data_IF_453534270730
#
_entry.id   IF_453534270730
#
_cell.length_a   1.000
_cell.length_b   1.000
_cell.length_c   1.000
_cell.angle_alpha   90.00
_cell.angle_beta   90.00
_cell.angle_gamma   90.00
#
_symmetry.space_group_name_H-M   'P 1'
#
loop_
_entity.id
_entity.type
_entity.pdbx_description
1 polymer ?
#
# COMPACT_ATOMS: atom_id res chain seq x y z
N UNK A 1 -2.10 -14.22 -6.14
CA UNK A 1 -2.16 -14.54 -4.52
C UNK A 1 -1.30 -14.79 -3.50
N UNK A 2 -1.93 -14.86 -2.39
CA UNK A 2 -1.19 -14.97 -0.84
C UNK A 2 -1.30 -16.38 -0.47
N UNK A 3 0.48 -17.13 -0.32
CA UNK A 3 0.85 -17.90 0.23
C UNK A 3 0.18 -17.94 1.78
N UNK A 4 -0.10 -18.78 2.55
CA UNK A 4 0.17 -18.68 4.32
C UNK A 4 0.83 -20.04 4.48
N UNK A 5 1.71 -20.04 5.74
CA UNK A 5 2.39 -21.12 5.88
C UNK A 5 2.59 -21.03 7.35
N UNK A 6 2.57 -22.01 7.51
CA UNK A 6 2.61 -22.37 9.69
C UNK A 6 4.02 -23.10 9.83
N UNK A 7 4.88 -22.10 10.35
CA UNK A 7 6.32 -22.26 10.59
C UNK A 7 6.71 -22.62 11.91
N UNK A 8 7.42 -23.80 12.07
CA UNK A 8 7.31 -24.73 13.40
C UNK A 8 8.31 -24.37 13.95
N UNK A 9 8.73 -25.33 15.35
CA UNK A 9 9.89 -25.34 16.08
C UNK A 9 11.08 -25.47 15.42
N UNK A 10 12.03 -24.66 15.61
CA UNK A 10 13.50 -24.70 15.11
C UNK A 10 14.31 -25.77 16.43
N UNK A 11 15.16 -26.68 15.28
CA UNK A 11 16.51 -26.88 16.26
C UNK A 11 16.38 -26.49 17.70
N UNK A 12 16.95 -25.08 17.22
CA UNK A 12 17.47 -24.05 18.35
C UNK A 12 16.16 -22.92 19.32
N UNK A 13 15.72 -23.37 19.94
CA UNK A 13 14.64 -22.83 20.60
C UNK A 13 14.89 -23.34 22.13
N UNK A 14 13.47 -21.91 22.49
CA UNK A 14 14.00 -22.02 23.98
C UNK A 14 11.96 -22.07 24.55
N UNK A 15 11.88 -22.92 25.68
CA UNK A 15 10.97 -23.58 26.19
C UNK A 15 10.31 -24.84 25.81
N UNK A 16 9.64 -25.46 27.01
CA UNK A 16 9.75 -26.68 26.84
C UNK A 16 9.39 -27.35 25.37
N UNK A 17 8.81 -28.54 25.15
CA UNK A 17 8.44 -28.92 24.24
C UNK A 17 6.69 -29.11 24.52
N UNK A 18 6.46 -29.33 25.69
CA UNK A 18 5.08 -28.70 25.66
C UNK A 18 4.30 -27.37 25.17
N UNK A 19 5.33 -26.82 25.66
CA UNK A 19 4.66 -25.37 25.34
C UNK A 19 5.08 -25.07 23.90
N UNK A 20 5.55 -25.49 23.39
CA UNK A 20 5.56 -25.67 21.88
C UNK A 20 4.95 -26.52 21.06
N UNK A 21 4.33 -27.45 21.60
CA UNK A 21 3.40 -28.32 21.23
C UNK A 21 1.86 -27.43 21.11
N UNK A 22 1.51 -26.71 22.43
CA UNK A 22 0.73 -25.63 22.99
C UNK A 22 0.22 -24.42 21.46
N UNK A 23 1.99 -24.15 21.48
CA UNK A 23 1.87 -22.74 20.81
C UNK A 23 1.47 -23.06 19.23
N UNK A 24 1.95 -24.13 18.76
CA UNK A 24 1.71 -24.76 17.17
C UNK A 24 0.46 -25.51 16.72
N UNK A 25 0.06 -26.05 17.84
CA UNK A 25 -1.39 -26.37 17.94
C UNK A 25 -2.31 -25.57 18.34
N UNK A 26 -1.91 -24.11 18.71
CA UNK A 26 -3.16 -22.67 18.82
C UNK A 26 -2.77 -22.28 17.44
N UNK A 27 -1.78 -22.09 16.23
CA UNK A 27 -2.07 -21.10 15.73
C UNK A 27 -2.74 -22.53 13.74
N UNK A 28 -1.99 -23.46 14.43
CA UNK A 28 -3.07 -24.53 13.65
C UNK A 28 -4.38 -24.42 13.82
N UNK A 29 -5.09 -24.63 14.87
CA UNK A 29 -6.20 -24.24 14.73
C UNK A 29 -6.84 -23.53 14.51
N UNK A 30 -6.10 -22.20 14.75
CA UNK A 30 -6.69 -20.17 14.39
C UNK A 30 -6.67 -20.82 12.59
N UNK A 31 -5.59 -21.29 11.76
CA UNK A 31 -5.44 -21.61 10.64
C UNK A 31 -6.73 -22.14 9.85
N UNK A 32 -7.11 -23.19 10.56
CA UNK A 32 -8.28 -24.83 10.07
C UNK A 32 -9.44 -23.40 10.68
N UNK A 33 -9.59 -22.95 11.52
CA UNK A 33 -10.89 -21.76 11.98
C UNK A 33 -10.97 -21.16 11.20
N UNK A 34 -9.47 -20.50 10.38
CA UNK A 34 -10.10 -19.62 9.16
C UNK A 34 -10.36 -19.91 8.08
N UNK A 35 -10.31 -21.31 7.78
CA UNK A 35 -10.30 -21.82 6.70
C UNK A 35 -9.75 -21.41 5.38
N UNK A 36 -8.29 -21.29 5.86
CA UNK A 36 -7.16 -21.05 4.41
C UNK A 36 -6.68 -22.07 4.25
N UNK A 37 -5.85 -22.81 3.17
CA UNK A 37 -5.26 -23.43 3.39
C UNK A 37 -3.95 -23.01 3.52
N UNK A 38 -2.41 -23.98 4.02
CA UNK A 38 -1.81 -23.16 4.52
C UNK A 38 -0.52 -24.19 4.34
N UNK A 39 0.67 -24.13 4.05
CA UNK A 39 1.85 -25.32 3.87
C UNK A 39 2.37 -25.21 5.64
N UNK A 40 3.16 -26.33 6.06
CA UNK A 40 4.06 -26.27 6.94
C UNK A 40 5.18 -26.06 6.90
N UNK A 41 6.44 -24.94 7.15
CA UNK A 41 7.42 -24.84 7.73
C UNK A 41 8.07 -25.96 8.49
N UNK A 42 8.79 -26.47 8.66
CA UNK A 42 9.26 -27.33 9.60
C UNK A 42 10.66 -26.77 9.62
N UNK A 43 10.45 -26.53 11.17
CA UNK A 43 12.13 -25.69 11.65
C UNK A 43 12.17 -24.15 11.46
N UNK A 44 11.05 -23.82 10.65
CA UNK A 44 11.50 -22.33 9.98
C UNK A 44 11.04 -21.24 10.94
N UNK A 45 10.17 -21.66 12.29
CA UNK A 45 10.20 -20.90 13.47
C UNK A 45 10.45 -20.06 13.91
N UNK A 46 10.94 -18.91 14.87
CA UNK A 46 11.61 -18.00 15.71
C UNK A 46 11.97 -18.68 16.87
N UNK A 47 13.06 -18.72 17.46
CA UNK A 47 13.78 -19.06 18.59
C UNK A 47 12.79 -19.06 20.08
N UNK A 48 11.79 -18.01 20.18
CA UNK A 48 10.68 -18.48 21.51
C UNK A 48 9.25 -18.52 20.79
N UNK A 49 8.63 -19.01 19.42
CA UNK A 49 7.73 -19.51 19.14
C UNK A 49 7.84 -19.68 17.82
N UNK A 50 6.54 -20.38 17.46
CA UNK A 50 6.31 -20.90 15.86
C UNK A 50 5.17 -19.84 15.46
N UNK A 51 5.17 -19.32 13.93
CA UNK A 51 4.64 -18.30 13.06
C UNK A 51 4.28 -19.03 12.14
N UNK A 52 2.83 -18.05 11.99
CA UNK A 52 1.76 -17.99 10.15
C UNK A 52 2.88 -16.72 9.58
N UNK A 53 3.24 -17.42 8.52
CA UNK A 53 3.99 -16.55 7.38
C UNK A 53 2.89 -16.23 6.40
N UNK A 54 2.76 -15.14 5.56
CA UNK A 54 1.82 -14.58 4.66
C UNK A 54 2.92 -13.77 3.71
N UNK A 55 2.90 -14.87 3.28
CA UNK A 55 3.83 -14.87 1.64
C UNK A 55 3.36 -13.92 0.19
N UNK A 56 3.95 -13.40 -0.25
CA UNK A 56 3.56 -12.73 -1.46
C UNK A 56 4.80 -13.08 -2.60
N UNK A 57 4.27 -13.05 -3.96
CA UNK A 57 5.19 -13.30 -4.96
C UNK A 57 5.31 -12.25 -5.82
N UNK A 58 6.92 -12.18 -6.03
CA UNK A 58 7.27 -11.01 -7.09
C UNK A 58 7.03 -11.32 -8.39
N UNK A 59 7.66 -10.27 -9.71
CA UNK A 59 7.74 -10.38 -11.19
C UNK A 59 8.09 -11.71 -11.72
N UNK A 60 9.26 -12.29 -10.63
CA UNK A 60 9.81 -13.04 -11.29
C UNK A 60 9.66 -14.79 -10.66
N UNK A 61 8.35 -14.66 -9.58
CA UNK A 61 8.17 -15.75 -9.15
C UNK A 61 8.78 -16.19 -7.64
N UNK A 62 10.16 -14.92 -7.25
CA UNK A 62 10.37 -15.43 -6.01
C UNK A 62 9.43 -15.14 -4.97
N UNK A 63 9.65 -15.79 -3.81
CA UNK A 63 8.48 -15.83 -2.43
C UNK A 63 8.61 -14.91 -1.36
N UNK A 64 8.66 -13.78 -1.56
CA UNK A 64 8.91 -12.73 0.09
C UNK A 64 7.81 -12.84 1.06
N UNK A 65 8.29 -13.40 2.27
CA UNK A 65 7.54 -13.29 3.38
C UNK A 65 7.44 -12.10 3.99
N UNK A 66 6.10 -11.19 4.09
CA UNK A 66 5.84 -9.84 4.53
C UNK A 66 4.76 -10.08 5.69
N UNK A 67 3.54 -10.41 5.73
CA UNK A 67 3.24 -10.70 6.99
C UNK A 67 3.43 -11.52 7.90
N UNK A 68 3.37 -11.41 9.19
CA UNK A 68 3.39 -12.86 9.98
C UNK A 68 2.79 -12.56 11.52
N UNK A 69 2.07 -13.53 11.94
CA UNK A 69 2.26 -13.32 13.42
C UNK A 69 2.36 -14.81 14.41
N UNK A 70 3.24 -14.46 15.21
CA UNK A 70 4.36 -15.12 16.24
C UNK A 70 3.45 -15.62 17.49
N UNK A 71 3.21 -16.50 18.15
CA UNK A 71 2.71 -16.75 19.48
C UNK A 71 3.68 -16.80 20.31
N UNK A 72 4.13 -16.39 21.03
CA UNK A 72 5.54 -16.06 22.31
C UNK A 72 4.75 -16.48 23.60
N UNK A 73 4.93 -17.49 24.36
CA UNK A 73 4.97 -17.59 25.47
C UNK A 73 6.35 -17.31 26.67
N UNK A 74 7.70 -16.93 25.65
CA UNK A 74 8.79 -17.17 26.24
C UNK A 74 9.16 -15.94 26.70
N UNK A 75 9.27 -14.72 26.17
CA UNK A 75 9.90 -13.26 25.64
C UNK A 75 9.08 -12.82 27.56
N UNK A 76 8.25 -12.99 27.59
CA UNK A 76 7.17 -12.18 28.76
C UNK A 76 7.47 -12.46 29.86
N UNK A 77 7.69 -14.03 30.24
CA UNK A 77 8.47 -14.59 31.13
C UNK A 77 9.81 -13.93 31.47
N UNK A 78 10.84 -14.29 30.33
CA UNK A 78 12.29 -13.37 30.77
C UNK A 78 12.48 -11.97 30.58
N UNK A 79 11.09 -11.19 30.25
CA UNK A 79 11.41 -9.94 30.74
C UNK A 79 11.03 -9.50 31.94
N UNK A 80 10.29 -10.46 32.53
CA UNK A 80 9.39 -10.54 33.62
C UNK A 80 8.14 -9.41 33.97
N UNK A 81 7.60 -9.51 32.55
CA UNK A 81 6.16 -8.74 32.14
C UNK A 81 5.13 -9.71 32.88
N UNK A 82 4.41 -9.48 33.68
CA UNK A 82 2.66 -9.37 34.53
C UNK A 82 2.14 -8.64 34.62
N UNK A 83 0.88 -9.60 34.68
CA UNK A 83 -0.46 -8.63 35.02
C UNK A 83 -1.10 -9.55 36.31
N UNK A 84 -1.99 -8.62 36.62
CA UNK A 84 -3.03 -9.03 37.93
C UNK A 84 -4.30 -9.84 37.37
N UNK A 85 -4.58 -11.54 37.82
CA UNK A 85 -5.57 -11.86 37.45
C UNK A 85 -6.55 -11.27 38.02
N UNK A 86 -8.07 -12.00 38.35
CA UNK A 86 -9.00 -11.89 38.63
C UNK A 86 -8.99 -12.59 40.21
N UNK A 87 -7.92 -13.30 40.44
CA UNK A 87 -7.95 -13.94 42.09
C UNK A 87 -6.67 -13.23 42.54
N UNK A 88 -6.47 -12.28 42.03
CA UNK A 88 -5.40 -11.27 42.63
C UNK A 88 -3.55 -11.44 42.23
N UNK A 89 -3.93 -12.72 41.67
CA UNK A 89 -2.29 -13.59 41.55
C UNK A 89 -1.60 -13.03 40.04
N UNK A 90 -0.13 -12.80 40.36
CA UNK A 90 0.79 -12.54 39.18
C UNK A 90 0.41 -13.17 38.12
N UNK A 91 0.02 -13.51 37.16
CA UNK A 91 0.24 -14.35 35.46
C UNK A 91 1.15 -13.12 34.73
N UNK A 92 2.01 -14.41 34.05
CA UNK A 92 2.61 -14.18 32.69
C UNK A 92 1.20 -13.55 31.69
N UNK A 93 1.37 -12.49 30.15
CA UNK A 93 0.37 -12.72 29.60
C UNK A 93 1.33 -13.12 28.59
N UNK A 94 0.63 -13.82 27.54
CA UNK A 94 1.14 -14.18 25.85
C UNK A 94 1.50 -13.55 25.00
N UNK A 95 2.41 -13.10 24.25
CA UNK A 95 2.92 -11.97 23.60
C UNK A 95 2.41 -12.58 22.36
N UNK A 96 1.86 -11.50 21.49
CA UNK A 96 1.57 -12.05 20.22
C UNK A 96 2.87 -10.93 19.54
N UNK A 97 3.40 -11.48 18.25
CA UNK A 97 4.40 -10.51 17.64
C UNK A 97 3.92 -10.61 16.03
N UNK A 98 3.18 -9.33 15.72
CA UNK A 98 2.34 -9.49 14.38
C UNK A 98 3.47 -8.10 13.42
N UNK A 99 3.49 -8.40 12.22
CA UNK A 99 3.75 -7.47 11.25
C UNK A 99 2.87 -7.41 10.23
N UNK A 100 2.02 -6.88 9.63
CA UNK A 100 1.15 -6.85 8.66
C UNK A 100 1.71 -6.73 7.17
N UNK A 101 2.35 -5.70 6.94
CA UNK A 101 3.12 -5.49 5.40
C UNK A 101 4.52 -6.42 5.84
N UNK A 102 4.87 -6.61 6.47
CA UNK A 102 6.71 -7.06 6.90
C UNK A 102 7.51 -5.59 7.30
N UNK A 103 8.10 -5.39 6.53
CA UNK A 103 9.22 -4.07 6.10
C UNK A 103 8.57 -3.07 5.00
N UNK A 104 8.79 -1.54 5.61
CA UNK A 104 8.19 -0.81 4.15
C UNK A 104 9.13 -0.96 3.34
N UNK A 105 10.15 -1.21 3.45
CA UNK A 105 11.10 -1.56 1.99
C UNK A 105 10.83 -2.41 0.85
N UNK A 106 10.49 -3.48 1.54
CA UNK A 106 9.86 -4.85 1.12
C UNK A 106 8.76 -4.79 0.74
N UNK A 107 7.57 -4.32 1.07
CA UNK A 107 6.39 -4.25 0.73
C UNK A 107 6.16 -2.98 -0.42
N UNK A 108 6.95 -2.20 -0.24
CA UNK A 108 6.76 -1.18 -1.04
C UNK A 108 7.39 -1.63 -2.96
N UNK A 109 8.88 -2.78 -2.42
CA UNK A 109 9.16 -3.21 -3.43
C UNK A 109 8.16 -4.19 -4.29
N UNK A 110 7.70 -4.74 -3.49
CA UNK A 110 6.26 -5.93 -3.69
C UNK A 110 5.42 -4.80 -4.89
N UNK A 111 5.25 -3.95 -3.97
CA UNK A 111 3.65 -2.88 -4.68
C UNK A 111 4.51 -2.32 -6.04
N UNK A 112 5.78 -2.06 -6.23
CA UNK A 112 6.23 -1.86 -7.33
C UNK A 112 5.70 -2.13 -8.52
N UNK A 113 6.16 -3.67 -8.36
CA UNK A 113 6.48 -4.83 -9.19
C UNK A 113 4.62 -5.54 -9.60
N UNK A 114 4.68 -5.12 -8.52
CA UNK A 114 2.55 -5.26 -8.73
C UNK A 114 1.93 -4.53 -9.29
N UNK A 115 2.34 -2.81 -9.23
CA UNK A 115 1.55 -1.99 -9.96
C UNK A 115 2.67 -1.39 -11.43
N UNK A 116 3.42 -2.26 -11.15
CA UNK A 116 4.60 -2.07 -12.81
C UNK A 116 4.89 -0.35 -12.50
N UNK A 117 4.97 0.07 -11.46
CA UNK A 117 5.17 1.81 -10.91
C UNK A 117 3.91 2.61 -11.51
N UNK A 118 2.67 2.17 -11.85
CA UNK A 118 1.47 2.82 -12.30
C UNK A 118 0.88 2.59 -11.08
N UNK A 119 1.05 3.09 -9.71
CA UNK A 119 0.46 3.42 -8.46
C UNK A 119 -1.03 3.72 -8.71
N UNK A 120 -1.80 3.31 -7.55
CA UNK A 120 -2.94 3.74 -7.38
C UNK A 120 -3.10 5.20 -7.39
N UNK A 121 -4.11 6.30 -7.59
CA UNK A 121 -3.98 7.45 -6.98
C UNK A 121 -3.75 7.72 -5.63
N UNK A 122 -3.99 7.57 -4.80
CA UNK A 122 -3.44 7.27 -3.46
C UNK A 122 -2.25 7.44 -3.15
N UNK A 123 -1.65 6.57 -3.72
CA UNK A 123 -0.09 6.25 -3.76
C UNK A 123 1.09 6.76 -4.53
N UNK A 124 0.46 7.24 -5.48
CA UNK A 124 1.11 8.30 -6.65
C UNK A 124 1.64 8.97 -6.48
N UNK A 125 3.33 9.60 -6.20
CA UNK A 125 3.77 10.45 -5.58
C UNK A 125 3.85 11.82 -6.56
N UNK A 126 2.90 12.18 -7.44
CA UNK A 126 1.95 13.29 -8.56
C UNK A 126 0.96 12.48 -8.93
N UNK A 127 0.00 12.78 -8.76
CA UNK A 127 -1.72 12.37 -8.68
C UNK A 127 -2.02 13.07 -9.78
N UNK A 128 -1.76 14.28 -9.86
CA UNK A 128 -2.65 15.05 -11.47
C UNK A 128 -1.08 15.89 -11.54
N UNK A 129 -1.11 16.27 -12.88
CA UNK A 129 0.01 16.79 -13.64
C UNK A 129 -1.07 17.96 -14.62
N UNK A 130 -0.96 19.70 -14.39
CA UNK A 130 -1.69 20.70 -14.74
C UNK A 130 -0.42 21.13 -15.98
N UNK A 131 -0.76 21.22 -17.28
CA UNK A 131 0.03 21.38 -19.02
C UNK A 131 -1.27 22.38 -19.40
N UNK A 132 -0.69 23.54 -19.45
CA UNK A 132 -0.99 24.94 -20.36
C UNK A 132 -0.18 24.26 -22.14
N UNK A 133 -0.63 24.35 -22.79
CA UNK A 133 -0.58 24.99 -24.51
C UNK A 133 0.45 25.91 -24.57
N UNK A 134 0.24 27.48 -24.07
CA UNK A 134 0.81 28.24 -23.99
C UNK A 134 0.87 29.28 -23.01
N UNK A 135 1.54 30.11 -22.55
CA UNK A 135 1.88 30.89 -21.43
C UNK A 135 0.65 31.51 -21.27
N UNK A 136 0.15 32.63 -21.81
CA UNK A 136 -1.18 32.46 -22.14
C UNK A 136 -2.23 31.97 -20.47
N UNK A 137 -2.12 30.55 -20.73
CA UNK A 137 -2.66 29.90 -19.46
C UNK A 137 -2.25 29.42 -18.10
N UNK A 138 -0.80 30.02 -18.16
CA UNK A 138 -0.12 29.40 -17.01
C UNK A 138 -1.22 30.12 -15.93
N UNK A 139 -1.52 31.39 -15.53
CA UNK A 139 -2.10 32.05 -14.51
C UNK A 139 -3.25 31.09 -13.62
N UNK A 140 -3.75 30.34 -15.26
CA UNK A 140 -5.04 29.48 -14.53
C UNK A 140 -3.81 28.03 -14.13
N UNK A 141 -3.47 27.59 -14.77
CA UNK A 141 -2.45 26.49 -14.66
C UNK A 141 -2.11 26.88 -12.88
N UNK A 142 -1.69 27.95 -12.74
CA UNK A 142 -1.37 28.04 -10.91
C UNK A 142 -2.13 27.69 -10.12
N UNK A 143 -3.20 28.76 -10.71
CA UNK A 143 -4.09 28.61 -9.89
C UNK A 143 -5.53 27.02 -9.87
N UNK A 144 -5.13 26.04 -10.78
CA UNK A 144 -6.02 25.18 -10.52
C UNK A 144 -4.69 24.13 -9.62
N UNK A 145 -3.58 24.27 -10.23
CA UNK A 145 -2.52 23.79 -9.09
C UNK A 145 -2.94 24.44 -7.18
N UNK A 146 -2.85 25.19 -6.85
CA UNK A 146 -3.16 25.65 -5.87
C UNK A 146 -4.60 25.33 -5.04
N UNK A 147 -5.92 25.52 -5.80
CA UNK A 147 -7.09 24.76 -5.81
C UNK A 147 -7.19 23.07 -4.74
N UNK A 148 -6.33 22.27 -6.19
CA UNK A 148 -5.85 21.28 -5.67
C UNK A 148 -4.76 20.73 -4.16
N UNK A 149 -4.13 21.41 -4.43
CA UNK A 149 -3.54 21.54 -2.93
C UNK A 149 -3.81 21.84 -1.78
N UNK A 150 -4.42 22.47 -2.00
CA UNK A 150 -5.21 23.31 -0.80
C UNK A 150 -6.73 21.78 -0.82
N UNK A 151 -7.07 21.29 -1.59
CA UNK A 151 -7.89 20.24 -1.10
C UNK A 151 -7.21 18.77 -1.10
N UNK A 152 -5.62 19.13 -0.50
CA UNK A 152 -4.79 17.88 0.35
C UNK A 152 -3.91 16.73 -0.88
N UNK A 153 -4.41 17.41 -2.00
CA UNK A 153 -4.30 16.56 -3.57
C UNK A 153 -2.33 17.04 -4.09
N UNK A 154 -1.81 16.06 -4.55
CA UNK A 154 0.02 16.03 -4.85
C UNK A 154 -0.32 16.30 -6.38
N UNK A 155 -0.69 17.28 -6.67
CA UNK A 155 -0.69 17.94 -8.35
C UNK A 155 0.23 18.65 -8.23
N UNK A 156 0.88 18.90 -9.72
CA UNK A 156 1.68 20.11 -10.02
C UNK A 156 1.47 20.74 -11.36
N UNK A 157 2.06 21.93 -11.95
CA UNK A 157 1.60 22.43 -12.88
C UNK A 157 3.18 21.92 -13.77
N UNK A 158 3.06 21.87 -15.13
CA UNK A 158 4.16 21.63 -16.05
C UNK A 158 4.14 22.77 -17.34
N UNK A 159 4.85 24.00 -17.03
CA UNK A 159 4.64 25.35 -17.37
C UNK A 159 5.33 25.28 -18.42
N UNK A 160 6.75 24.19 -19.25
CA UNK A 160 7.71 24.81 -19.74
C UNK A 160 7.12 24.99 -21.16
N UNK A 161 8.19 25.87 -21.89
CA UNK A 161 7.96 25.82 -23.68
C UNK A 161 8.16 25.12 -24.14
N UNK A 162 7.51 24.16 -23.93
CA UNK A 162 7.19 22.66 -25.09
C UNK A 162 6.06 22.50 -25.65
N UNK A 163 6.23 21.54 -26.90
CA UNK A 163 4.58 20.91 -27.50
C UNK A 163 3.91 20.61 -26.31
N UNK A 164 2.56 20.58 -26.41
CA UNK A 164 1.82 19.43 -25.37
C UNK A 164 1.59 18.26 -25.07
N UNK A 165 1.98 17.51 -26.51
CA UNK A 165 2.46 16.52 -26.57
C UNK A 165 3.41 15.88 -26.07
N UNK A 166 4.80 16.25 -25.95
CA UNK A 166 5.85 16.35 -25.47
C UNK A 166 5.43 16.23 -24.45
N UNK A 167 4.71 16.98 -23.24
CA UNK A 167 4.40 16.98 -22.10
C UNK A 167 3.50 16.06 -21.53
N UNK A 168 2.29 15.73 -21.95
CA UNK A 168 1.69 14.44 -22.19
C UNK A 168 2.68 13.43 -22.27
N UNK A 169 3.35 13.00 -23.18
CA UNK A 169 3.91 11.98 -23.42
C UNK A 169 5.41 11.23 -21.92
N UNK A 170 5.55 12.74 -21.37
CA UNK A 170 6.70 12.84 -20.23
C UNK A 170 5.91 12.17 -19.19
N UNK A 171 4.89 13.11 -18.96
CA UNK A 171 3.68 12.60 -17.76
C UNK A 171 2.84 11.20 -17.74
N UNK A 172 2.74 10.73 -19.07
CA UNK A 172 2.43 9.35 -18.79
C UNK A 172 3.82 8.54 -19.26
N UNK A 173 4.91 8.51 -19.32
CA UNK A 173 6.08 7.48 -18.70
C UNK A 173 5.91 7.45 -17.61
N UNK A 174 5.74 8.82 -16.67
CA UNK A 174 6.36 9.09 -15.30
C UNK A 174 5.04 8.35 -15.03
N UNK A 175 4.51 7.58 -15.35
CA UNK A 175 2.76 6.87 -14.71
C UNK A 175 2.24 7.91 -13.77
N UNK A 176 2.04 9.27 -14.14
CA UNK A 176 1.06 10.22 -13.58
C UNK A 176 0.11 10.19 -13.41
N UNK A 177 -0.90 9.32 -12.70
CA UNK A 177 -2.41 8.87 -12.79
C UNK A 177 -3.28 9.64 -13.82
N UNK A 178 -3.33 11.26 -13.42
CA UNK A 178 -3.96 12.43 -14.18
C UNK A 178 -3.11 13.34 -14.56
N UNK A 179 -3.82 13.75 -16.08
CA UNK A 179 -2.78 14.64 -17.14
C UNK A 179 -4.05 15.75 -17.34
N UNK A 180 -3.58 16.93 -16.95
CA UNK A 180 -5.05 18.60 -16.69
C UNK A 180 -4.58 18.50 -17.90
N UNK A 181 -5.05 19.27 -18.94
CA UNK A 181 -4.68 20.33 -19.80
C UNK A 181 -5.80 21.28 -19.83
N UNK A 182 -5.26 22.74 -20.30
CA UNK A 182 -5.18 23.58 -20.19
C UNK A 182 -5.55 24.47 -21.55
N UNK A 183 -6.11 25.07 -22.18
CA UNK A 183 -6.24 25.49 -23.68
C UNK A 183 -7.02 26.91 -22.84
N UNK A 184 -6.96 27.50 -24.20
CA UNK A 184 -7.98 29.19 -23.91
C UNK A 184 -9.29 28.83 -23.66
N UNK A 185 -10.02 27.67 -24.12
CA UNK A 185 -11.40 27.62 -23.92
C UNK A 185 -12.10 27.23 -22.07
N UNK A 186 -10.93 26.22 -21.75
CA UNK A 186 -10.53 26.17 -20.23
C UNK A 186 -10.56 26.93 -19.36
N UNK A 187 -9.63 27.83 -20.22
CA UNK A 187 -9.73 29.56 -19.16
C UNK A 187 -11.09 30.08 -18.76
N UNK A 188 -11.41 29.97 -20.05
CA UNK A 188 -12.63 30.87 -20.49
C UNK A 188 -14.02 30.19 -19.57
N UNK A 189 -14.19 28.92 -19.86
CA UNK A 189 -14.98 28.41 -19.00
C UNK A 189 -14.41 27.49 -17.47
N UNK A 190 -13.54 28.21 -16.71
CA UNK A 190 -12.53 27.86 -15.96
C UNK A 190 -13.18 26.17 -15.61
N UNK A 191 -12.47 25.43 -16.38
CA UNK A 191 -12.49 23.54 -17.08
C UNK A 191 -11.03 22.93 -16.69
N UNK A 192 -11.06 21.67 -16.59
CA UNK A 192 -9.76 21.27 -17.24
C UNK A 192 -10.11 20.17 -18.07
N UNK A 193 -9.47 19.69 -18.87
CA UNK A 193 -9.44 18.75 -19.79
C UNK A 193 -8.39 17.77 -19.47
N UNK A 194 -9.11 16.26 -18.88
CA UNK A 194 -8.88 15.36 -18.09
C UNK A 194 -8.47 14.04 -19.07
N UNK A 195 -6.98 13.70 -18.91
CA UNK A 195 -7.24 12.63 -19.44
C UNK A 195 -6.22 11.51 -18.68
N UNK A 196 -6.69 10.20 -18.55
CA UNK A 196 -5.79 9.16 -17.80
C UNK A 196 -3.97 8.88 -18.45
N UNK A 197 -3.35 8.14 -17.65
CA UNK A 197 -2.19 7.69 -18.31
C UNK A 197 -2.08 6.31 -19.03
N UNK A 198 -4.07 5.88 -18.95
CA UNK A 198 -3.71 4.80 -19.96
C UNK A 198 -4.43 5.58 -21.65
N UNK A 199 -4.83 6.86 -21.58
CA UNK A 199 -4.76 8.14 -22.62
C UNK A 199 -6.29 8.07 -22.74
N UNK A 200 -7.00 7.27 -21.90
CA UNK A 200 -8.50 7.66 -22.10
C UNK A 200 -8.66 9.38 -21.58
N UNK A 201 -9.78 9.82 -22.75
CA UNK A 201 -10.10 11.28 -22.61
C UNK A 201 -11.44 11.25 -22.25
N UNK A 202 -11.38 12.24 -20.67
CA UNK A 202 -12.57 11.87 -19.49
C UNK A 202 -13.69 13.18 -19.90
N UNK A 203 -12.76 13.95 -20.92
CA UNK A 203 -13.22 15.23 -21.23
C UNK A 203 -13.26 16.45 -20.41
N UNK A 204 -14.11 17.50 -20.80
CA UNK A 204 -12.99 18.83 -19.89
C UNK A 204 -14.15 19.35 -18.63
N UNK A 205 -13.95 19.29 -17.03
CA UNK A 205 -14.76 19.15 -16.34
C UNK A 205 -14.33 20.44 -15.44
N UNK A 206 -15.15 20.74 -14.64
CA UNK A 206 -14.94 22.08 -13.73
C UNK A 206 -13.85 21.61 -12.73
N UNK A 207 -13.29 22.23 -12.54
CA UNK A 207 -11.86 22.24 -11.46
C UNK A 207 -13.15 21.59 -9.96
N UNK A 208 -14.08 21.96 -9.69
CA UNK A 208 -14.67 21.86 -8.44
C UNK A 208 -14.86 20.13 -8.56
N UNK A 209 -15.61 20.18 -9.67
CA UNK A 209 -15.63 18.72 -10.05
C UNK A 209 -14.51 17.52 -10.36
N UNK A 210 -13.68 17.73 -10.88
CA UNK A 210 -12.57 17.28 -10.85
C UNK A 210 -12.03 17.02 -9.40
N UNK A 211 -11.40 18.01 -8.69
CA UNK A 211 -11.63 17.55 -7.16
C UNK A 211 -11.82 16.77 -6.55
N UNK A 212 -13.07 16.23 -6.87
CA UNK A 212 -14.63 15.49 -6.11
C UNK A 212 -13.97 14.04 -6.98
N UNK A 213 -13.75 14.09 -8.19
CA UNK A 213 -13.43 12.86 -8.94
C UNK A 213 -12.20 12.64 -8.31
N UNK A 214 -11.02 12.93 -8.07
CA UNK A 214 -9.63 12.66 -7.10
C UNK A 214 -10.06 12.24 -5.75
N UNK A 215 -10.78 13.08 -4.87
CA UNK A 215 -11.13 12.58 -4.18
C UNK A 215 -11.66 11.18 -3.71
N UNK A 216 -12.73 10.74 -4.38
CA UNK A 216 -12.79 9.28 -4.78
C UNK A 216 -12.12 8.53 -5.42
N UNK A 217 -11.50 8.90 -6.13
CA UNK A 217 -10.10 7.50 -6.65
C UNK A 217 -8.84 7.83 -5.34
N UNK A 218 -8.61 8.81 -4.63
CA UNK A 218 -8.06 8.65 -3.44
C UNK A 218 -8.99 7.80 -2.54
N UNK A 219 -9.58 8.04 -2.30
CA UNK A 219 -10.45 7.10 -0.81
C UNK A 219 -10.45 5.64 -1.13
N UNK A 220 -10.64 5.63 -1.99
CA UNK A 220 -11.48 3.67 -2.30
C UNK A 220 -9.68 3.22 -2.03
N UNK A 221 -8.33 3.65 -2.32
CA UNK A 221 -7.13 3.04 -2.03
C UNK A 221 -7.19 1.70 -2.62
N UNK A 222 -7.06 2.06 -4.18
CA UNK A 222 -7.07 0.79 -4.84
C UNK A 222 -7.17 1.53 -6.57
N UNK A 223 -6.32 0.54 -7.14
CA UNK A 223 -6.55 1.10 -8.94
C UNK A 223 -7.72 0.69 -9.25
N UNK A 224 -8.55 1.47 -10.50
CA UNK A 224 -9.69 1.11 -11.57
C UNK A 224 -9.07 0.95 -12.69
N UNK A 225 -9.59 0.22 -13.68
CA UNK A 225 -9.88 0.16 -14.80
C UNK A 225 -9.76 1.76 -15.97
N UNK A 226 -9.86 2.29 -15.03
CA UNK A 226 -9.93 4.48 -15.73
C UNK A 226 -8.68 4.86 -14.98
N UNK A 227 -7.65 4.23 -14.56
CA UNK A 227 -7.13 5.56 -13.81
C UNK A 227 -5.49 4.93 -14.43
#
# INVERSE_FOLDING_TARGET
DIELKLSTRPEKRVGSDELWDRAESALASALDSAGQPYDLQPGEGAFYGPKIEFSLKDCLGRVWQCGTLQLDFNLPIRLSAEYVSEDNSRKNPVMLHRAILGSFERFIGILIEHYEGAFPAWLAPTQAVIMNITDKQADFALEVEKTLAESGFRAKSDLRNEKIGFKIREHTLLKVPYLLVIGDREVEMQTVAVRTREGADLGSMPVAQFAEFLAQAVSRRGRQDTE
#
